data_IF_785947157593
#
_entry.id   IF_785947157593
#
_cell.length_a   1.000
_cell.length_b   1.000
_cell.length_c   1.000
_cell.angle_alpha   90.00
_cell.angle_beta   90.00
_cell.angle_gamma   90.00
#
_symmetry.space_group_name_H-M   'P 1'
#
loop_
_entity.id
_entity.type
_entity.pdbx_description
1 polymer ?
#
# COMPACT_ATOMS: atom_id res chain seq x y z
N UNK A 1 7.85 -22.63 15.49
CA UNK A 1 7.25 -21.46 14.74
C UNK A 1 5.75 -20.54 15.44
N UNK A 2 4.90 -21.88 15.54
CA UNK A 2 3.49 -21.89 15.82
C UNK A 2 3.86 -21.52 17.38
N UNK A 3 4.27 -21.83 18.07
CA UNK A 3 4.57 -21.47 19.51
C UNK A 3 4.76 -19.84 19.59
N UNK A 4 6.33 -19.85 18.86
CA UNK A 4 6.22 -18.09 18.80
C UNK A 4 4.95 -17.50 18.35
N UNK A 5 4.46 -17.76 17.31
CA UNK A 5 2.77 -16.60 16.96
C UNK A 5 2.33 -16.85 18.07
N UNK A 6 1.72 -18.13 18.88
CA UNK A 6 1.39 -18.27 19.95
C UNK A 6 1.57 -17.21 20.93
N UNK A 7 2.67 -16.57 20.91
CA UNK A 7 3.40 -15.79 22.04
C UNK A 7 3.42 -13.95 21.82
N UNK A 8 3.13 -14.03 20.62
CA UNK A 8 3.10 -13.03 19.73
C UNK A 8 4.52 -12.53 19.19
N UNK A 9 5.44 -13.56 19.10
CA UNK A 9 6.90 -13.49 18.80
C UNK A 9 6.48 -13.91 16.87
N UNK A 10 6.23 -12.53 16.55
CA UNK A 10 6.47 -12.98 14.96
C UNK A 10 7.58 -12.44 14.24
N UNK A 11 8.94 -10.93 14.75
CA UNK A 11 9.70 -11.35 14.16
C UNK A 11 10.63 -12.17 13.88
N UNK A 12 11.16 -12.36 12.26
CA UNK A 12 12.55 -13.52 12.67
C UNK A 12 13.62 -13.66 13.13
N UNK A 13 13.83 -12.75 13.48
CA UNK A 13 15.43 -11.70 14.69
C UNK A 13 14.91 -12.18 16.01
N UNK A 14 13.73 -11.86 16.04
CA UNK A 14 13.67 -12.45 17.33
C UNK A 14 13.44 -13.87 17.27
N UNK A 15 12.55 -14.58 16.79
CA UNK A 15 12.88 -15.80 17.06
C UNK A 15 13.88 -16.46 17.23
N UNK A 16 14.75 -16.26 15.64
CA UNK A 16 16.17 -16.66 15.84
C UNK A 16 16.73 -16.42 17.54
N UNK A 17 16.58 -15.17 18.09
CA UNK A 17 16.97 -14.48 19.39
C UNK A 17 16.71 -15.34 20.69
N UNK A 18 15.42 -15.44 20.49
CA UNK A 18 14.53 -16.33 21.47
C UNK A 18 14.68 -17.49 21.76
N UNK A 19 15.23 -18.03 20.61
CA UNK A 19 15.94 -19.98 20.31
C UNK A 19 17.11 -20.03 21.59
N UNK A 20 17.90 -18.97 21.54
CA UNK A 20 19.55 -18.52 22.58
C UNK A 20 18.70 -18.26 24.03
N UNK A 21 17.46 -17.38 24.31
CA UNK A 21 17.59 -17.00 25.41
C UNK A 21 16.33 -17.68 26.43
N UNK A 22 15.65 -18.59 25.29
CA UNK A 22 14.43 -19.25 26.19
C UNK A 22 14.43 -20.78 26.13
N UNK A 23 14.45 -21.58 26.92
CA UNK A 23 14.63 -23.32 27.49
C UNK A 23 12.99 -23.82 26.54
N UNK A 24 11.88 -23.10 26.46
CA UNK A 24 11.10 -23.80 25.58
C UNK A 24 11.29 -23.92 24.45
N UNK A 25 11.78 -22.65 23.82
CA UNK A 25 12.19 -22.81 21.96
C UNK A 25 13.51 -23.51 22.56
N UNK A 26 14.56 -23.81 23.03
CA UNK A 26 16.01 -24.48 22.54
C UNK A 26 15.02 -26.07 22.46
N UNK A 27 14.29 -26.47 23.59
CA UNK A 27 13.31 -27.75 23.69
C UNK A 27 12.62 -28.08 22.60
N UNK A 28 11.96 -27.09 22.21
CA UNK A 28 11.10 -27.03 21.01
C UNK A 28 11.57 -27.10 19.16
N UNK A 29 13.09 -26.54 19.51
CA UNK A 29 14.04 -26.70 18.39
C UNK A 29 14.94 -28.05 18.16
N UNK A 30 14.70 -29.11 19.44
CA UNK A 30 15.45 -29.95 19.72
C UNK A 30 17.34 -29.55 19.32
N UNK A 31 17.47 -28.35 20.28
CA UNK A 31 18.62 -27.70 20.17
C UNK A 31 19.18 -27.04 18.94
N UNK A 32 18.58 -27.29 18.00
CA UNK A 32 19.04 -26.36 16.32
C UNK A 32 18.60 -25.00 16.10
N UNK A 33 19.69 -24.25 15.84
CA UNK A 33 19.79 -23.11 16.29
C UNK A 33 19.83 -22.55 14.46
N UNK A 34 18.74 -22.23 14.06
CA UNK A 34 18.28 -21.69 12.56
C UNK A 34 18.65 -20.41 12.60
N UNK A 35 20.00 -19.52 11.64
CA UNK A 35 19.88 -18.37 11.37
C UNK A 35 18.27 -17.75 11.07
N UNK A 36 18.05 -16.15 10.97
CA UNK A 36 16.86 -15.65 11.01
C UNK A 36 16.53 -15.54 9.27
N UNK A 37 17.96 -15.78 8.01
CA UNK A 37 17.32 -16.18 7.03
C UNK A 37 17.01 -17.34 6.37
N UNK A 38 17.28 -18.38 7.06
CA UNK A 38 17.23 -19.51 6.76
C UNK A 38 15.27 -20.18 7.69
N UNK A 39 14.76 -19.66 8.45
CA UNK A 39 13.69 -18.94 8.77
C UNK A 39 12.82 -18.33 7.93
N UNK A 40 13.78 -17.39 7.17
CA UNK A 40 12.65 -16.86 5.96
C UNK A 40 12.71 -17.41 5.13
N UNK A 41 13.70 -18.21 4.65
CA UNK A 41 13.68 -19.12 3.23
C UNK A 41 12.32 -20.11 3.28
N UNK A 42 12.42 -20.59 4.47
CA UNK A 42 11.76 -21.79 5.14
C UNK A 42 10.03 -21.07 4.71
N UNK A 43 9.40 -19.97 5.10
CA UNK A 43 8.35 -19.32 5.56
C UNK A 43 8.33 -19.29 3.80
N UNK A 44 9.16 -18.47 3.17
CA UNK A 44 8.70 -17.80 1.69
C UNK A 44 8.38 -19.14 0.78
N UNK A 45 9.22 -19.93 0.91
CA UNK A 45 9.06 -21.29 0.21
C UNK A 45 8.20 -22.31 0.96
N UNK A 46 7.83 -22.26 1.68
CA UNK A 46 6.22 -23.40 1.90
C UNK A 46 5.06 -22.81 2.52
N UNK A 47 4.75 -21.72 1.62
CA UNK A 47 3.29 -20.97 1.95
C UNK A 47 2.17 -21.88 1.82
N UNK A 48 2.01 -22.51 0.84
CA UNK A 48 0.98 -24.12 0.39
C UNK A 48 1.18 -24.50 2.27
N UNK A 49 2.41 -25.06 2.62
CA UNK A 49 2.22 -26.22 3.35
C UNK A 49 1.93 -25.08 4.89
N UNK A 50 1.97 -24.04 4.85
CA UNK A 50 1.55 -23.22 6.06
C UNK A 50 -0.09 -23.00 6.33
N UNK A 51 -0.60 -23.26 4.75
CA UNK A 51 -2.20 -23.53 4.54
C UNK A 51 -2.55 -24.41 5.42
N UNK A 52 -2.20 -25.63 5.07
CA UNK A 52 -2.24 -26.89 5.51
C UNK A 52 -2.03 -26.95 7.38
N UNK A 53 -0.80 -26.76 7.68
CA UNK A 53 -0.75 -25.97 9.28
C UNK A 53 -2.06 -25.60 9.60
N UNK A 54 -2.21 -24.48 9.01
CA UNK A 54 -3.05 -23.76 9.50
C UNK A 54 -5.04 -24.44 9.86
N UNK A 55 -4.94 -24.88 8.93
CA UNK A 55 -6.14 -26.23 8.72
C UNK A 55 -6.36 -26.85 9.77
N UNK A 56 -5.17 -28.02 10.11
CA UNK A 56 -4.82 -28.62 10.79
C UNK A 56 -5.11 -28.05 12.20
N UNK A 57 -4.36 -26.85 12.64
CA UNK A 57 -4.77 -26.33 14.13
C UNK A 57 -6.35 -25.63 13.99
N UNK A 58 -6.80 -25.30 13.24
CA UNK A 58 -8.15 -25.60 13.16
C UNK A 58 -9.15 -26.30 13.72
N UNK A 59 -8.65 -27.23 12.85
CA UNK A 59 -9.57 -28.82 13.20
C UNK A 59 -9.63 -28.69 14.61
N UNK A 60 -7.92 -28.81 15.01
CA UNK A 60 -7.55 -29.14 16.49
C UNK A 60 -8.35 -28.05 17.85
N UNK A 61 -8.91 -26.71 17.18
CA UNK A 61 -9.52 -26.17 17.98
C UNK A 61 -10.91 -26.60 17.85
N UNK A 62 -11.23 -26.88 16.38
CA UNK A 62 -12.47 -27.54 16.21
C UNK A 62 -13.52 -28.22 17.51
N UNK A 63 -12.14 -29.63 17.09
CA UNK A 63 -12.89 -30.75 17.75
C UNK A 63 -13.05 -30.51 19.27
N UNK A 64 -11.60 -29.51 19.99
CA UNK A 64 -12.14 -29.15 20.87
C UNK A 64 -13.27 -28.18 21.76
N UNK A 65 -13.99 -28.12 20.84
CA UNK A 65 -15.36 -26.88 20.93
C UNK A 65 -14.22 -25.21 21.21
N UNK A 66 -13.56 -24.89 20.66
CA UNK A 66 -12.55 -23.58 20.61
C UNK A 66 -13.46 -22.98 19.44
N UNK A 67 -14.25 -23.61 18.53
CA UNK A 67 -14.94 -22.34 17.38
C UNK A 67 -16.11 -22.45 17.82
N UNK A 68 -16.98 -21.43 18.16
CA UNK A 68 -18.05 -20.95 18.76
C UNK A 68 -19.50 -21.38 16.97
N UNK A 69 -18.74 -20.89 16.77
CA UNK A 69 -19.30 -20.39 14.94
C UNK A 69 -20.76 -19.42 15.19
N UNK A 70 -20.82 -18.82 16.22
CA UNK A 70 -22.45 -17.93 16.53
C UNK A 70 -22.44 -16.26 15.59
N UNK A 71 -21.00 -16.15 16.13
CA UNK A 71 -20.64 -14.54 15.54
C UNK A 71 -18.97 -14.74 14.78
N UNK A 72 -18.94 -13.71 13.32
CA UNK A 72 -18.00 -13.80 13.00
C UNK A 72 -17.41 -12.53 12.58
N UNK A 73 -16.32 -11.90 13.31
CA UNK A 73 -16.02 -10.32 13.18
C UNK A 73 -14.79 -10.18 11.67
N UNK A 74 -15.12 -9.62 10.76
CA UNK A 74 -14.27 -9.13 9.72
C UNK A 74 -13.79 -8.11 9.95
N UNK A 75 -12.09 -8.03 9.93
CA UNK A 75 -11.43 -6.70 10.21
C UNK A 75 -9.97 -7.18 9.46
N UNK A 76 -10.18 -5.95 8.44
CA UNK A 76 -9.08 -5.79 7.76
C UNK A 76 -7.86 -4.29 8.12
N UNK A 77 -6.65 -5.09 8.02
CA UNK A 77 -5.70 -3.98 8.27
C UNK A 77 -4.60 -4.37 6.69
N UNK A 78 -3.65 -2.75 6.70
CA UNK A 78 -3.21 -2.25 5.32
C UNK A 78 -1.64 -2.76 6.11
N UNK A 79 -0.77 -4.00 5.52
CA UNK A 79 0.22 -4.35 5.78
C UNK A 79 1.54 -3.72 4.15
N UNK A 80 2.39 -3.63 4.95
CA UNK A 80 3.26 -2.69 3.94
C UNK A 80 4.04 -3.99 2.85
N UNK A 81 4.11 -3.98 1.90
CA UNK A 81 5.17 -5.13 1.01
C UNK A 81 6.48 -4.32 0.89
N UNK A 82 7.18 -5.05 0.41
CA UNK A 82 8.74 -5.01 0.12
C UNK A 82 8.78 -4.19 -1.02
N UNK A 83 7.85 -3.76 -1.48
CA UNK A 83 8.33 -3.05 -2.77
C UNK A 83 8.24 -1.40 -2.74
N UNK A 84 8.56 -1.28 -3.53
CA UNK A 84 9.13 0.54 -3.27
C UNK A 84 7.96 0.90 -4.47
N UNK A 85 7.33 2.26 -3.98
CA UNK A 85 6.14 2.81 -5.23
C UNK A 85 6.73 3.19 -6.15
N UNK A 86 7.80 3.77 -6.57
CA UNK A 86 8.62 4.40 -7.46
C UNK A 86 8.61 3.03 -8.62
N UNK A 87 8.59 1.87 -8.47
CA UNK A 87 8.60 0.71 -9.29
C UNK A 87 7.22 0.49 -9.98
N UNK A 88 6.28 1.27 -9.65
CA UNK A 88 5.08 0.91 -10.04
C UNK A 88 4.54 1.55 -11.45
N UNK A 89 3.61 1.05 -12.19
CA UNK A 89 3.04 2.01 -13.03
C UNK A 89 2.17 1.06 -14.22
N UNK A 90 1.43 1.35 -15.03
CA UNK A 90 0.59 0.66 -16.08
C UNK A 90 2.25 0.03 -16.90
N UNK A 91 1.52 -0.65 -17.57
CA UNK A 91 2.98 -1.29 -19.01
C UNK A 91 3.41 -0.18 -19.57
N UNK A 92 2.28 0.62 -20.10
CA UNK A 92 2.52 2.02 -20.71
C UNK A 92 3.73 3.01 -20.05
N UNK A 93 2.96 2.83 -18.80
CA UNK A 93 4.10 4.39 -17.86
C UNK A 93 5.43 3.43 -17.60
N UNK A 94 5.81 2.38 -17.84
CA UNK A 94 6.97 1.57 -17.56
C UNK A 94 7.65 1.59 -19.10
N UNK A 95 6.87 1.28 -19.60
CA UNK A 95 7.68 1.47 -20.77
C UNK A 95 8.27 2.96 -21.39
N UNK A 96 7.11 3.78 -21.03
CA UNK A 96 8.19 5.44 -21.14
C UNK A 96 8.50 5.99 -20.35
N UNK A 97 9.17 4.93 -18.75
CA UNK A 97 10.03 5.05 -17.57
C UNK A 97 11.30 4.33 -18.49
N UNK A 98 11.48 3.34 -19.06
CA UNK A 98 12.41 2.45 -19.85
C UNK A 98 12.72 3.47 -20.86
N UNK A 99 12.08 4.06 -21.60
CA UNK A 99 12.92 4.97 -23.26
C UNK A 99 12.74 5.98 -22.32
N UNK A 100 13.01 6.81 -21.10
CA UNK A 100 13.64 7.98 -20.90
C UNK A 100 14.81 7.59 -19.61
N UNK A 101 15.08 6.40 -19.81
CA UNK A 101 16.55 6.31 -19.11
C UNK A 101 17.56 6.17 -20.36
N UNK A 102 17.23 5.55 -21.38
CA UNK A 102 18.27 5.83 -22.75
C UNK A 102 18.67 6.59 -22.79
N UNK A 103 18.24 7.86 -23.25
CA UNK A 103 18.75 9.24 -23.62
C UNK A 103 19.08 9.63 -22.44
N UNK A 104 18.72 9.54 -21.35
CA UNK A 104 19.68 9.94 -19.70
C UNK A 104 21.04 9.33 -20.09
N UNK A 105 21.01 8.66 -19.78
CA UNK A 105 22.81 7.60 -20.25
C UNK A 105 23.04 8.19 -21.46
N UNK A 106 22.68 8.52 -22.41
CA UNK A 106 23.24 9.19 -23.37
C UNK A 106 24.14 10.84 -23.52
N UNK A 107 23.22 11.36 -22.61
CA UNK A 107 23.13 12.38 -22.51
C UNK A 107 24.36 12.71 -21.49
N UNK A 108 25.09 11.78 -20.34
CA UNK A 108 25.63 12.17 -19.74
C UNK A 108 26.79 11.74 -20.13
N UNK A 109 26.63 10.38 -21.60
CA UNK A 109 28.31 9.70 -21.89
C UNK A 109 28.38 11.26 -23.15
N UNK A 110 27.26 12.08 -23.78
CA UNK A 110 28.03 12.96 -24.34
C UNK A 110 28.62 14.12 -24.31
N UNK A 111 28.07 14.48 -22.63
CA UNK A 111 27.97 15.26 -21.87
C UNK A 111 29.75 15.14 -21.35
N UNK A 112 30.01 14.01 -20.61
CA UNK A 112 31.68 13.29 -20.25
C UNK A 112 32.20 14.05 -21.85
N UNK A 113 32.06 13.14 -23.03
CA UNK A 113 32.57 13.31 -24.39
C UNK A 113 33.30 14.83 -24.68
N UNK A 114 32.12 15.61 -24.45
CA UNK A 114 32.24 16.79 -24.84
C UNK A 114 33.53 17.99 -23.83
N UNK A 115 33.26 17.43 -22.03
CA UNK A 115 34.36 17.56 -21.28
C UNK A 115 35.62 17.62 -22.04
N UNK A 116 35.80 16.70 -22.08
CA UNK A 116 37.11 15.50 -22.43
C UNK A 116 37.91 16.40 -23.59
N UNK A 117 37.01 16.99 -24.66
CA UNK A 117 37.06 17.44 -26.42
C UNK A 117 37.21 19.01 -25.53
N UNK A 118 36.97 19.06 -24.75
CA UNK A 118 37.07 20.85 -24.37
C UNK A 118 38.38 21.00 -23.39
N UNK A 119 38.82 19.81 -22.96
CA UNK A 119 40.20 19.99 -21.91
C UNK A 119 41.93 19.31 -23.02
N UNK A 120 41.59 18.68 -23.57
CA UNK A 120 42.47 18.29 -25.15
C UNK A 120 42.57 19.40 -26.15
N UNK A 121 41.75 20.35 -25.70
CA UNK A 121 42.54 21.95 -26.91
C UNK A 121 43.67 22.48 -26.22
N UNK A 122 45.04 22.99 -26.96
CA UNK A 122 45.74 22.96 -26.15
C UNK A 122 45.19 24.71 -25.80
N UNK A 123 45.92 24.65 -24.25
CA UNK A 123 45.68 26.03 -23.88
C UNK A 123 47.03 27.18 -24.47
N UNK A 124 46.21 28.03 -24.86
CA UNK A 124 46.97 29.17 -25.45
C UNK A 124 47.74 29.87 -24.22
N UNK A 125 48.46 29.74 -24.12
CA UNK A 125 50.05 29.88 -22.92
C UNK A 125 49.93 30.95 -22.00
N UNK A 126 49.29 30.97 -20.47
CA UNK A 126 48.91 31.84 -19.68
C UNK A 126 49.72 31.13 -18.48
N UNK A 127 49.87 31.45 -17.63
CA UNK A 127 50.92 31.10 -15.91
C UNK A 127 50.26 29.59 -15.70
N UNK A 128 50.86 28.94 -15.26
CA UNK A 128 50.39 27.67 -15.30
C UNK A 128 50.49 27.57 -13.60
N UNK A 129 49.43 27.67 -12.69
CA UNK A 129 49.21 27.43 -11.17
C UNK A 129 49.64 26.00 -11.08
N UNK A 130 50.83 25.34 -10.41
CA UNK A 130 50.94 23.98 -10.68
C UNK A 130 50.21 22.97 -9.50
N UNK A 131 48.95 23.07 -8.80
CA UNK A 131 48.24 22.55 -8.12
C UNK A 131 47.19 21.60 -8.96
N UNK A 132 46.86 21.60 -10.46
CA UNK A 132 45.54 20.88 -10.88
C UNK A 132 46.25 19.82 -11.67
N UNK A 133 46.91 18.89 -11.11
CA UNK A 133 46.98 17.11 -11.30
C UNK A 133 46.03 16.21 -12.63
N UNK A 134 46.41 16.00 -13.53
CA UNK A 134 45.34 15.36 -14.26
C UNK A 134 44.06 14.63 -14.09
N UNK A 135 43.40 15.65 -14.05
CA UNK A 135 41.73 15.60 -14.04
C UNK A 135 41.08 14.46 -14.87
N UNK A 136 41.82 13.06 -14.29
CA UNK A 136 41.69 11.89 -15.23
C UNK A 136 40.07 11.20 -15.12
N UNK A 137 39.79 11.35 -16.46
CA UNK A 137 38.36 10.32 -16.85
C UNK A 137 37.64 9.92 -15.91
N UNK A 138 36.07 10.28 -15.84
CA UNK A 138 34.80 9.71 -15.27
C UNK A 138 34.57 9.88 -14.08
N UNK A 139 34.50 10.77 -13.55
CA UNK A 139 33.98 10.94 -11.67
C UNK A 139 33.22 9.53 -11.54
N UNK A 140 33.98 8.87 -10.76
CA UNK A 140 33.32 7.38 -9.94
C UNK A 140 32.03 7.33 -9.65
N UNK A 141 31.44 8.94 -9.25
CA UNK A 141 30.15 9.09 -8.67
C UNK A 141 29.50 8.91 -10.32
N UNK A 142 29.49 9.79 -11.40
CA UNK A 142 29.07 9.70 -12.51
C UNK A 142 29.00 7.89 -13.24
N UNK A 143 30.24 7.43 -13.28
CA UNK A 143 29.94 5.74 -13.64
C UNK A 143 29.00 5.11 -12.20
N UNK A 144 28.75 5.52 -11.26
CA UNK A 144 28.30 4.36 -10.14
C UNK A 144 26.45 5.34 -10.65
N UNK A 145 26.36 6.38 -11.26
CA UNK A 145 24.89 6.56 -11.61
C UNK A 145 24.73 5.89 -12.89
N UNK A 146 25.53 6.09 -14.04
CA UNK A 146 25.07 5.30 -14.82
C UNK A 146 24.85 4.23 -14.82
N UNK A 147 25.86 3.18 -14.01
CA UNK A 147 25.75 1.74 -13.73
C UNK A 147 24.13 1.19 -12.93
N UNK A 148 23.92 2.67 -12.52
CA UNK A 148 22.70 2.61 -11.86
C UNK A 148 21.45 2.82 -12.23
N UNK A 149 21.57 3.63 -13.67
CA UNK A 149 20.27 3.98 -14.36
C UNK A 149 20.37 2.37 -14.93
N UNK A 150 21.35 2.11 -15.79
CA UNK A 150 21.46 0.86 -17.00
C UNK A 150 21.05 -0.80 -15.76
N UNK A 151 20.99 -0.53 -14.40
CA UNK A 151 20.56 -1.85 -14.08
C UNK A 151 18.94 -1.58 -14.19
N UNK A 152 18.80 -0.24 -13.67
CA UNK A 152 17.01 0.07 -13.18
C UNK A 152 16.23 -0.06 -15.23
N UNK A 153 17.26 -0.13 -16.18
CA UNK A 153 16.91 0.35 -16.92
C UNK A 153 16.77 -1.34 -17.48
N UNK A 154 17.51 -2.66 -17.19
CA UNK A 154 17.27 -3.74 -17.74
C UNK A 154 16.41 -4.25 -16.66
N UNK A 155 16.29 -3.99 -15.80
CA UNK A 155 15.29 -4.66 -14.67
C UNK A 155 13.99 -4.05 -15.20
N UNK A 156 13.47 -3.21 -15.52
CA UNK A 156 12.43 -2.86 -16.00
C UNK A 156 11.86 -3.76 -17.25
N UNK A 157 12.93 -3.71 -18.26
CA UNK A 157 12.86 -4.44 -19.49
C UNK A 157 12.47 -6.24 -19.59
N UNK A 158 12.96 -6.59 -18.16
CA UNK A 158 13.42 -7.78 -18.08
C UNK A 158 11.73 -8.25 -16.98
N UNK A 159 11.13 -6.89 -17.00
CA UNK A 159 9.94 -7.43 -16.03
C UNK A 159 8.70 -6.80 -17.45
N UNK A 160 8.65 -6.23 -18.22
CA UNK A 160 8.37 -5.83 -19.53
C UNK A 160 7.88 -6.82 -20.44
N UNK A 161 9.06 -7.68 -20.39
CA UNK A 161 9.22 -9.45 -20.94
C UNK A 161 8.82 -10.15 -20.29
N UNK A 162 8.35 -10.52 -19.46
CA UNK A 162 7.79 -11.42 -18.83
C UNK A 162 6.27 -11.26 -17.81
N UNK A 163 6.20 -9.87 -18.11
CA UNK A 163 4.64 -9.99 -17.22
C UNK A 163 3.00 -9.05 -18.04
N UNK A 164 2.09 -9.99 -18.21
CA UNK A 164 1.29 -8.94 -19.19
C UNK A 164 0.37 -7.83 -18.32
N UNK A 165 -0.11 -6.89 -19.29
CA UNK A 165 -0.73 -5.90 -18.89
C UNK A 165 -2.21 -6.63 -17.85
N UNK A 166 -1.90 -6.13 -16.37
CA UNK A 166 -2.35 -6.15 -15.10
C UNK A 166 -4.04 -5.72 -15.36
N UNK A 167 -5.41 -6.69 -15.56
CA UNK A 167 -6.70 -5.39 -15.86
C UNK A 167 -7.32 -5.57 -14.42
N UNK A 168 -7.97 -4.49 -14.25
CA UNK A 168 -8.98 -4.79 -13.26
C UNK A 168 -10.23 -5.49 -13.51
N UNK A 169 -11.31 -4.97 -12.74
CA UNK A 169 -12.80 -5.62 -12.78
C UNK A 169 -13.68 -4.77 -13.82
N UNK A 170 -13.10 -3.86 -14.42
CA UNK A 170 -13.81 -3.45 -15.80
C UNK A 170 -12.86 -3.18 -17.15
N UNK A 171 -11.92 -4.08 -17.00
CA UNK A 171 -10.91 -4.10 -18.13
C UNK A 171 -10.35 -2.89 -18.29
N UNK A 172 -10.15 -2.61 -17.18
CA UNK A 172 -8.96 -1.31 -17.60
C UNK A 172 -7.89 -1.68 -17.10
N UNK A 173 -6.58 -0.93 -17.61
CA UNK A 173 -5.27 -1.53 -16.95
C UNK A 173 -4.87 -0.55 -15.87
N UNK A 174 -4.46 -1.48 -15.08
CA UNK A 174 -4.61 -1.43 -12.92
C UNK A 174 -2.60 -1.30 -13.31
N UNK A 175 -2.37 -0.57 -12.09
CA UNK A 175 -0.71 -0.13 -11.89
C UNK A 175 -0.11 -1.30 -11.00
N UNK A 176 0.27 -1.93 -12.22
CA UNK A 176 1.76 -3.25 -11.76
C UNK A 176 2.48 -2.67 -10.73
N UNK A 177 3.47 -3.35 -10.17
CA UNK A 177 4.47 -2.83 -9.52
C UNK A 177 5.92 -4.30 -9.55
N UNK A 178 7.08 -3.63 -10.35
CA UNK A 178 8.12 -4.71 -10.51
C UNK A 178 8.87 -5.63 -9.64
N UNK A 179 8.43 -4.92 -8.52
CA UNK A 179 9.04 -6.04 -7.25
C UNK A 179 8.07 -6.64 -6.99
N UNK A 180 6.92 -6.71 -6.47
CA UNK A 180 5.74 -7.27 -6.34
C UNK A 180 4.70 -7.39 -6.99
N UNK A 181 4.22 -7.67 -8.03
CA UNK A 181 3.21 -7.48 -9.13
C UNK A 181 1.49 -7.86 -8.26
N UNK A 182 1.54 -8.48 -6.85
CA UNK A 182 0.14 -8.87 -6.55
C UNK A 182 -0.20 -7.01 -5.78
N UNK A 183 0.57 -6.66 -5.11
CA UNK A 183 0.77 -5.10 -4.18
C UNK A 183 0.01 -4.12 -4.54
N UNK A 184 -0.39 -3.40 -4.12
CA UNK A 184 -1.40 -2.42 -4.63
C UNK A 184 -1.13 -1.05 -3.25
N UNK A 185 -1.32 0.29 -4.34
CA UNK A 185 -0.88 1.67 -3.58
C UNK A 185 -2.24 1.88 -2.94
N UNK A 186 -2.20 1.79 -1.40
CA UNK A 186 -3.10 2.41 -0.67
C UNK A 186 -2.95 3.27 0.38
N UNK A 187 -3.98 3.88 0.44
CA UNK A 187 -4.09 5.14 1.76
C UNK A 187 -4.08 4.77 2.76
N UNK A 188 -3.13 5.01 3.87
CA UNK A 188 -3.20 5.16 5.02
C UNK A 188 -3.33 6.18 6.02
N UNK A 189 -3.58 5.95 7.44
CA UNK A 189 -3.48 6.93 8.29
C UNK A 189 -1.89 8.05 8.17
N UNK A 190 -1.01 7.26 8.19
CA UNK A 190 0.31 7.75 8.07
C UNK A 190 0.82 8.14 6.57
N UNK A 191 0.06 8.09 5.60
CA UNK A 191 0.15 8.53 3.88
C UNK A 191 -0.21 7.08 3.32
N UNK A 192 0.25 7.17 2.22
CA UNK A 192 0.20 6.47 1.27
C UNK A 192 2.16 5.48 1.17
N UNK A 193 0.90 4.42 0.33
CA UNK A 193 2.22 3.06 0.82
C UNK A 193 1.55 1.84 -0.50
N UNK A 194 2.70 1.21 -0.22
CA UNK A 194 2.69 0.15 -1.52
C UNK A 194 2.08 -1.08 -0.37
N UNK A 195 1.14 -1.83 -0.71
CA UNK A 195 0.78 -2.98 0.10
C UNK A 195 0.27 -3.82 -0.36
N UNK A 196 -0.57 -4.43 0.82
CA UNK A 196 -1.44 -5.52 0.64
C UNK A 196 -2.95 -5.13 2.27
N UNK A 197 -3.49 -5.21 1.40
CA UNK A 197 -4.83 -5.14 2.77
C UNK A 197 -5.14 -6.79 2.90
N UNK A 198 -5.19 -7.01 4.51
CA UNK A 198 -4.78 -8.32 4.84
C UNK A 198 -6.10 -8.09 5.96
N UNK A 199 -7.14 -8.90 5.53
CA UNK A 199 -8.40 -9.15 6.13
C UNK A 199 -8.71 -10.72 6.66
N UNK A 200 -8.92 -10.38 8.11
CA UNK A 200 -9.74 -11.57 9.09
C UNK A 200 -10.48 -11.84 9.33
N UNK A 201 -11.36 -13.04 9.15
CA UNK A 201 -12.45 -13.35 10.00
C UNK A 201 -12.12 -14.27 11.15
N UNK A 202 -12.94 -13.82 12.16
CA UNK A 202 -12.46 -14.14 13.53
C UNK A 202 -13.78 -14.65 14.61
N UNK A 203 -13.41 -15.79 15.28
CA UNK A 203 -14.88 -16.52 15.80
C UNK A 203 -14.86 -15.93 17.27
N UNK A 204 -15.64 -15.26 17.86
CA UNK A 204 -16.16 -14.32 19.01
C UNK A 204 -16.47 -15.36 20.13
N UNK A 205 -15.78 -16.88 20.56
CA UNK A 205 -16.09 -17.40 21.80
C UNK A 205 -14.71 -16.97 21.84
N UNK A 206 -13.35 -17.46 21.65
CA UNK A 206 -11.82 -17.49 21.84
C UNK A 206 -11.28 -16.60 21.15
N UNK A 207 -11.56 -15.87 19.84
CA UNK A 207 -10.87 -14.77 19.27
C UNK A 207 -10.28 -15.04 18.36
N UNK A 208 -10.29 -16.53 17.65
CA UNK A 208 -9.85 -17.37 17.10
C UNK A 208 -10.23 -16.98 15.22
N UNK A 209 -8.90 -16.74 15.23
CA UNK A 209 -9.08 -16.26 13.30
C UNK A 209 -9.06 -17.77 12.60
N UNK A 210 -10.24 -18.00 11.80
CA UNK A 210 -10.83 -18.65 11.27
C UNK A 210 -10.61 -18.95 9.90
N UNK A 211 -10.08 -17.41 9.22
CA UNK A 211 -10.02 -17.13 8.28
C UNK A 211 -9.03 -15.75 7.91
N UNK A 212 -8.19 -15.70 7.19
CA UNK A 212 -7.36 -14.22 6.62
C UNK A 212 -6.72 -14.81 5.65
N UNK A 213 -6.99 -13.92 4.33
CA UNK A 213 -6.13 -13.26 3.29
C UNK A 213 -5.82 -12.05 3.17
N UNK A 214 -4.58 -12.18 2.70
CA UNK A 214 -4.07 -10.53 1.48
C UNK A 214 -4.22 -10.10 0.27
N UNK A 215 -5.26 -9.25 0.10
CA UNK A 215 -5.58 -8.82 -1.21
C UNK A 215 -4.35 -7.16 -1.20
N UNK A 216 -4.10 -7.86 -2.97
CA UNK A 216 -3.52 -6.53 -3.43
C UNK A 216 -4.27 -5.81 -3.85
N UNK A 217 -5.13 -5.00 -3.42
CA UNK A 217 -5.59 -3.70 -3.65
C UNK A 217 -6.03 -3.39 -2.69
N UNK A 218 -6.54 -1.33 -2.99
CA UNK A 218 -6.78 -0.42 -2.14
C UNK A 218 -7.75 -0.58 -1.54
N UNK A 219 -9.30 -0.43 -1.96
CA UNK A 219 -10.63 -0.43 -1.66
C UNK A 219 -10.71 -2.33 -0.78
N UNK A 220 -11.36 -2.00 0.28
CA UNK A 220 -11.85 -3.07 1.00
C UNK A 220 -13.33 -3.51 0.78
N UNK A 221 -14.09 -2.35 0.32
CA UNK A 221 -15.65 -2.64 -0.10
C UNK A 221 -16.14 -3.61 -0.39
N UNK A 222 -15.42 -4.51 -1.28
CA UNK A 222 -15.81 -5.72 -2.15
C UNK A 222 -14.97 -6.96 -1.83
N UNK A 223 -14.43 -6.97 -0.83
CA UNK A 223 -13.67 -7.55 0.10
C UNK A 223 -14.39 -8.75 1.07
N UNK A 224 -15.52 -7.84 1.48
CA UNK A 224 -17.00 -9.07 2.49
C UNK A 224 -17.22 -10.36 2.28
N UNK A 225 -17.58 -10.21 0.47
CA UNK A 225 -18.15 -12.06 0.08
C UNK A 225 -17.55 -12.55 0.50
N UNK A 226 -15.93 -12.09 -0.49
CA UNK A 226 -15.04 -13.25 -0.95
C UNK A 226 -14.57 -13.87 0.71
N UNK A 227 -14.47 -12.97 1.85
CA UNK A 227 -13.99 -13.39 3.02
C UNK A 227 -15.45 -14.28 3.65
N UNK A 228 -16.65 -13.95 3.26
CA UNK A 228 -17.48 -14.59 3.68
C UNK A 228 -17.46 -16.47 3.32
N UNK A 229 -17.23 -16.42 1.51
CA UNK A 229 -16.87 -17.23 0.72
C UNK A 229 -15.80 -18.50 1.31
N UNK A 230 -14.65 -17.65 1.60
CA UNK A 230 -12.99 -18.24 1.67
C UNK A 230 -13.35 -18.82 3.50
N UNK A 231 -13.94 -18.37 4.15
CA UNK A 231 -14.33 -19.04 5.40
C UNK A 231 -15.06 -19.99 5.42
N UNK A 232 -16.16 -20.19 4.42
CA UNK A 232 -16.94 -21.23 4.42
C UNK A 232 -16.37 -22.28 3.63
N UNK A 233 -14.92 -22.26 2.54
CA UNK A 233 -14.52 -23.12 1.99
C UNK A 233 -13.23 -23.90 2.49
N UNK A 234 -12.76 -23.13 4.14
CA UNK A 234 -11.99 -23.42 5.27
C UNK A 234 -12.57 -24.19 5.81
N UNK A 235 -13.69 -24.20 6.41
CA UNK A 235 -14.70 -24.97 7.50
C UNK A 235 -15.18 -26.16 6.45
N UNK A 236 -15.86 -25.68 5.11
CA UNK A 236 -16.12 -27.21 4.42
C UNK A 236 -14.99 -28.19 4.23
N UNK A 237 -13.66 -27.36 4.23
CA UNK A 237 -12.69 -29.07 4.38
C UNK A 237 -12.37 -29.35 5.20
N UNK A 238 -12.26 -28.84 6.73
CA UNK A 238 -11.83 -29.37 7.47
C UNK A 238 -12.82 -30.92 7.82
N UNK A 239 -13.55 -31.48 7.20
CA UNK A 239 -14.08 -32.62 7.07
C UNK A 239 -14.81 -33.47 8.27
N UNK A 240 -14.69 -32.73 9.74
CA UNK A 240 -15.45 -33.50 10.47
C UNK A 240 -16.27 -32.50 11.54
N UNK A 241 -16.39 -31.50 10.97
CA UNK A 241 -17.54 -30.88 11.39
C UNK A 241 -18.76 -30.30 10.53
N UNK A 242 -19.79 -30.23 11.18
CA UNK A 242 -20.74 -29.80 10.36
C UNK A 242 -20.21 -28.64 9.54
N UNK A 243 -20.84 -28.38 8.36
CA UNK A 243 -20.03 -27.31 7.35
C UNK A 243 -20.26 -25.94 8.09
N UNK A 244 -19.87 -24.86 7.63
CA UNK A 244 -20.63 -23.49 7.82
C UNK A 244 -22.11 -23.92 7.24
N UNK A 245 -22.96 -24.16 8.36
CA UNK A 245 -24.55 -24.80 7.54
C UNK A 245 -25.00 -23.94 6.75
N UNK A 246 -25.64 -24.82 5.27
CA UNK A 246 -26.19 -23.78 4.74
C UNK A 246 -26.60 -22.57 5.12
N UNK A 247 -27.02 -22.32 6.14
CA UNK A 247 -28.04 -21.23 6.55
C UNK A 247 -26.88 -19.96 7.36
N UNK A 248 -26.03 -19.80 6.53
CA UNK A 248 -25.52 -18.36 7.04
C UNK A 248 -26.15 -17.47 7.66
N UNK A 249 -27.58 -17.56 7.21
CA UNK A 249 -28.31 -16.46 7.87
C UNK A 249 -28.79 -17.09 9.76
N UNK A 250 -28.01 -17.72 10.06
CA UNK A 250 -27.96 -18.50 11.52
C UNK A 250 -27.15 -17.53 12.24
N UNK A 251 -26.02 -17.22 12.05
CA UNK A 251 -24.57 -16.65 12.14
C UNK A 251 -24.66 -15.50 11.97
N UNK A 252 -23.87 -14.88 12.72
CA UNK A 252 -23.87 -13.23 13.00
C UNK A 252 -22.32 -12.99 12.07
N UNK A 253 -22.24 -11.87 11.10
CA UNK A 253 -21.37 -11.46 10.96
C UNK A 253 -21.01 -9.98 10.80
N UNK A 254 -20.15 -9.60 11.26
CA UNK A 254 -19.74 -8.34 11.61
C UNK A 254 -18.59 -7.40 11.18
N UNK A 255 -18.87 -6.60 9.85
CA UNK A 255 -18.25 -6.07 9.38
C UNK A 255 -17.51 -4.32 9.52
N UNK A 256 -16.70 -3.79 9.54
CA UNK A 256 -16.63 -1.99 9.88
C UNK A 256 -16.53 -1.19 8.71
N UNK A 257 -17.30 -0.10 8.53
CA UNK A 257 -17.52 0.45 7.42
C UNK A 257 -16.64 0.55 6.09
N UNK A 258 -15.51 0.13 6.22
CA UNK A 258 -14.43 -0.46 4.90
C UNK A 258 -15.27 -1.02 4.13
N UNK A 259 -16.21 -2.08 4.28
CA UNK A 259 -16.79 -2.91 3.95
C UNK A 259 -18.29 -2.62 3.35
N UNK A 260 -19.10 -1.43 3.80
CA UNK A 260 -20.02 -0.77 3.36
C UNK A 260 -20.10 -0.43 1.56
N UNK A 261 -20.95 -0.97 0.98
CA UNK A 261 -20.59 -1.03 0.04
C UNK A 261 -22.22 -0.98 -0.45
N UNK A 262 -23.41 -0.53 -1.38
CA UNK A 262 -24.39 -0.95 -1.45
C UNK A 262 -24.46 -2.08 -2.42
N UNK A 263 -23.31 -2.87 -3.26
CA UNK A 263 -23.50 -4.08 -4.06
C UNK A 263 -23.42 -5.00 -2.85
N UNK A 264 -22.18 -4.72 -1.77
CA UNK A 264 -22.30 -5.94 -0.47
C UNK A 264 -23.52 -6.26 0.03
N UNK A 265 -24.17 -5.13 0.36
CA UNK A 265 -25.76 -5.25 0.92
C UNK A 265 -26.88 -5.61 0.54
N UNK A 266 -26.77 -5.60 -0.97
CA UNK A 266 -28.10 -6.34 -2.03
C UNK A 266 -27.01 -7.96 -1.89
N UNK A 267 -26.38 -8.45 -2.17
CA UNK A 267 -25.86 -9.46 -1.49
C UNK A 267 -25.92 -10.03 -0.84
N UNK A 268 -25.59 -9.68 0.89
CA UNK A 268 -26.05 -9.95 1.78
C UNK A 268 -27.38 -10.27 2.21
N UNK A 269 -28.31 -9.74 1.78
CA UNK A 269 -30.03 -9.35 1.36
C UNK A 269 -30.46 -10.54 0.55
N UNK A 270 -29.82 -10.75 -0.75
CA UNK A 270 -30.63 -11.32 -1.66
C UNK A 270 -30.15 -13.11 -1.44
N UNK A 271 -28.75 -13.35 -0.63
CA UNK A 271 -28.04 -14.64 0.03
C UNK A 271 -28.80 -14.92 1.56
N UNK A 272 -29.40 -13.89 2.11
CA UNK A 272 -30.62 -13.96 3.68
C UNK A 272 -29.02 -14.41 4.67
N UNK A 273 -27.70 -13.54 4.76
CA UNK A 273 -26.49 -13.43 5.65
C UNK A 273 -27.19 -12.53 6.54
N UNK A 274 -27.20 -12.97 7.72
CA UNK A 274 -27.39 -12.52 8.58
C UNK A 274 -25.64 -11.29 9.21
N UNK A 275 -25.83 -10.44 8.60
CA UNK A 275 -24.32 -9.40 8.65
C UNK A 275 -25.25 -7.93 9.20
N UNK A 276 -24.21 -7.49 9.80
CA UNK A 276 -24.14 -6.23 10.48
C UNK A 276 -23.05 -5.89 10.23
N UNK A 277 -23.30 -4.89 9.23
CA UNK A 277 -22.23 -3.48 8.12
C UNK A 277 -22.16 -2.31 8.54
N UNK A 278 -21.25 -2.31 9.81
CA UNK A 278 -21.33 -0.39 9.55
C UNK A 278 -21.40 1.02 8.83
N UNK A 279 -22.21 1.45 8.81
CA UNK A 279 -22.36 2.40 8.23
C UNK A 279 -21.68 3.50 7.59
N UNK A 280 -21.10 4.01 6.85
CA UNK A 280 -19.72 4.76 6.23
C UNK A 280 -20.44 5.97 7.07
N UNK A 281 -21.23 6.97 6.95
CA UNK A 281 -21.54 7.48 6.90
C UNK A 281 -22.85 8.11 8.34
N UNK A 282 -23.06 7.01 8.73
CA UNK A 282 -23.46 6.96 10.44
C UNK A 282 -23.61 8.19 10.74
N UNK A 283 -21.86 8.40 11.15
CA UNK A 283 -21.68 9.61 12.47
C UNK A 283 -21.71 10.85 11.88
N UNK A 284 -22.01 11.20 10.01
CA UNK A 284 -22.66 12.19 9.87
C UNK A 284 -24.05 12.32 10.06
N UNK A 285 -25.20 11.53 9.88
CA UNK A 285 -26.32 11.39 10.15
C UNK A 285 -26.95 11.19 11.58
N UNK A 286 -25.83 10.72 12.99
CA UNK A 286 -26.28 10.60 14.20
C UNK A 286 -25.93 12.41 14.57
N UNK A 287 -27.19 12.73 15.84
CA UNK A 287 -26.98 13.84 16.83
C UNK A 287 -25.88 13.55 17.46
N UNK A 288 -25.56 12.48 18.46
CA UNK A 288 -24.50 12.68 19.36
C UNK A 288 -23.19 12.68 19.05
N UNK A 289 -22.84 12.72 17.59
CA UNK A 289 -22.08 12.88 16.91
C UNK A 289 -21.76 14.61 16.01
N UNK A 290 -22.67 15.43 16.45
CA UNK A 290 -22.88 16.67 16.02
C UNK A 290 -21.65 17.63 16.48
N UNK A 291 -20.99 17.41 17.71
CA UNK A 291 -19.67 18.19 18.40
C UNK A 291 -18.30 17.53 17.84
N UNK A 292 -18.28 16.40 17.21
CA UNK A 292 -17.08 15.55 17.35
C UNK A 292 -16.46 16.41 16.47
N UNK A 293 -16.70 17.29 15.47
CA UNK A 293 -15.55 18.43 15.22
C UNK A 293 -15.16 19.58 15.59
N UNK A 294 -15.29 19.55 17.21
CA UNK A 294 -14.72 20.67 17.50
C UNK A 294 -13.08 20.77 17.71
N UNK A 295 -12.65 19.72 17.66
CA UNK A 295 -11.44 19.45 17.38
C UNK A 295 -10.46 19.42 16.47
N UNK A 296 -10.94 19.34 15.46
CA UNK A 296 -10.36 19.51 13.95
C UNK A 296 -10.73 21.29 13.22
N UNK A 297 -11.43 21.69 14.34
CA UNK A 297 -11.57 23.30 14.03
C UNK A 297 -10.27 23.68 14.76
N UNK A 298 -9.91 23.27 15.82
CA UNK A 298 -8.77 23.63 16.46
C UNK A 298 -7.44 23.52 16.00
N UNK A 299 -6.81 22.29 15.11
CA UNK A 299 -6.38 22.07 14.59
C UNK A 299 -6.04 22.49 13.23
N UNK A 300 -6.78 23.03 12.61
CA UNK A 300 -7.54 24.22 11.09
C UNK A 300 -7.00 24.94 11.85
N UNK A 301 -7.56 26.24 12.63
CA UNK A 301 -7.03 26.85 13.36
C UNK A 301 -5.60 27.21 13.44
N UNK A 302 -5.08 25.97 14.20
CA UNK A 302 -3.40 26.05 14.63
C UNK A 302 -2.73 26.27 13.11
N UNK A 303 -2.92 25.36 11.86
CA UNK A 303 -2.13 25.34 11.19
C UNK A 303 -2.81 26.99 10.13
N UNK A 304 -3.88 27.24 10.31
CA UNK A 304 -3.81 28.95 9.83
C UNK A 304 -3.43 30.17 10.59
N UNK A 305 -3.03 29.38 11.83
CA UNK A 305 -2.26 30.19 12.47
C UNK A 305 -0.72 30.20 12.26
N UNK A 306 -0.28 29.02 11.56
CA UNK A 306 1.47 28.85 11.52
C UNK A 306 1.66 28.66 9.88
N UNK A 307 0.61 28.67 8.88
CA UNK A 307 1.03 28.70 7.69
C UNK A 307 0.69 30.25 7.27
N UNK A 308 0.04 30.78 8.16
CA UNK A 308 -0.19 31.94 7.59
C UNK A 308 -1.88 32.12 6.79
N UNK A 309 -3.03 33.08 6.82
CA UNK A 309 -3.84 32.47 5.99
C UNK A 309 -3.02 32.96 4.01
N UNK A 310 -2.73 31.50 3.77
CA UNK A 310 -2.97 31.99 2.03
C UNK A 310 -4.58 32.94 2.21
N UNK A 311 -4.14 34.39 1.57
CA UNK A 311 -5.17 35.32 1.45
C UNK A 311 -5.95 35.37 -0.19
N UNK A 312 -5.84 34.03 -0.14
CA UNK A 312 -7.02 33.94 -1.62
C UNK A 312 -7.81 33.82 -1.88
N UNK A 313 -8.09 35.35 -1.99
CA UNK A 313 -9.37 36.16 -2.12
C UNK A 313 -10.36 35.52 -3.18
N UNK A 314 -11.59 35.14 -2.80
CA UNK A 314 -12.48 34.42 -3.79
C UNK A 314 -13.56 35.07 -4.28
N UNK A 315 -13.85 34.80 -5.22
CA UNK A 315 -14.15 35.59 -6.48
C UNK A 315 -15.40 36.52 -5.83
N UNK A 316 -15.88 36.43 -4.35
CA UNK A 316 -17.21 36.95 -4.15
C UNK A 316 -16.43 38.38 -2.98
N UNK A 317 -14.91 38.44 -3.21
CA UNK A 317 -13.91 39.92 -2.50
C UNK A 317 -13.88 40.63 -3.48
N UNK A 318 -14.28 40.06 -4.84
CA UNK A 318 -13.93 40.93 -6.48
C UNK A 318 -15.26 42.31 -6.20
N UNK A 319 -15.34 43.07 -6.04
CA UNK A 319 -15.92 44.12 -6.75
C UNK A 319 -16.00 44.22 -8.29
N UNK A 320 -17.14 44.37 -8.79
CA UNK A 320 -17.64 44.77 -10.47
C UNK A 320 -18.29 45.74 -10.58
N UNK A 321 -17.50 46.90 -11.37
CA UNK A 321 -18.43 47.70 -11.95
C UNK A 321 -19.03 47.93 -13.24
N UNK A 322 -20.70 47.88 -13.60
CA UNK A 322 -20.42 47.61 -14.49
C UNK A 322 -19.89 48.68 -15.26
N UNK A 323 -19.96 50.21 -15.27
CA UNK A 323 -19.80 51.37 -15.66
C UNK A 323 -18.30 52.15 -15.40
N UNK A 324 -17.22 51.97 -15.90
CA UNK A 324 -16.53 51.21 -16.66
C UNK A 324 -16.08 50.28 -16.98
N UNK A 325 -16.71 49.31 -16.58
CA UNK A 325 -16.71 47.71 -16.76
C UNK A 325 -15.29 47.10 -16.17
N UNK A 326 -14.75 48.11 -14.81
CA UNK A 326 -13.89 47.86 -14.12
C UNK A 326 -14.11 46.57 -13.07
N UNK A 327 -13.02 45.79 -12.80
CA UNK A 327 -13.29 44.65 -11.85
C UNK A 327 -12.23 45.35 -10.72
N UNK A 328 -12.26 45.50 -9.39
CA UNK A 328 -11.34 46.17 -8.60
C UNK A 328 -11.09 44.43 -7.56
N UNK A 329 -9.38 44.40 -7.11
CA UNK A 329 -9.66 43.33 -6.19
C UNK A 329 -9.55 43.52 -4.91
N UNK A 330 -9.75 43.06 -3.53
CA UNK A 330 -9.36 43.42 -2.32
C UNK A 330 -8.38 44.06 -1.88
N UNK A 331 -7.17 44.49 -2.73
CA UNK A 331 -6.06 45.51 -2.65
C UNK A 331 -6.25 46.18 -2.72
N UNK A 332 -7.71 47.01 -3.43
CA UNK A 332 -7.71 47.99 -4.39
C UNK A 332 -7.61 48.44 -5.64
N UNK A 333 -6.77 47.64 -6.34
CA UNK A 333 -6.48 47.97 -8.02
C UNK A 333 -7.02 47.79 -8.71
N UNK A 334 -7.47 48.12 -9.77
CA UNK A 334 -8.30 48.20 -10.88
C UNK A 334 -7.47 47.06 -11.93
N UNK A 335 -8.24 46.04 -12.58
CA UNK A 335 -8.10 45.00 -13.40
C UNK A 335 -8.87 44.90 -14.27
N UNK A 336 -8.16 45.27 -15.25
CA UNK A 336 -8.35 45.62 -16.96
C UNK A 336 -8.78 44.12 -17.54
N UNK A 337 -10.43 44.70 -18.11
CA UNK A 337 -10.80 43.06 -18.93
C UNK A 337 -10.23 43.06 -20.36
N UNK A 338 -9.58 42.00 -20.70
CA UNK A 338 -9.13 41.98 -22.23
C UNK A 338 -10.40 41.11 -23.07
N UNK A 339 -11.46 41.74 -22.83
CA UNK A 339 -12.41 41.19 -23.64
C UNK A 339 -12.31 39.77 -24.49
N UNK A 340 -12.20 38.91 -23.83
CA UNK A 340 -12.31 37.51 -24.60
C UNK A 340 -13.22 36.70 -23.48
N UNK A 341 -13.27 36.62 -22.49
CA UNK A 341 -14.48 35.71 -22.40
C UNK A 341 -15.21 36.75 -20.89
N UNK A 342 -16.51 36.89 -20.71
CA UNK A 342 -17.41 37.73 -19.72
C UNK A 342 -18.64 37.17 -20.24
N UNK A 343 -19.11 35.72 -19.99
CA UNK A 343 -20.33 34.99 -19.05
C UNK A 343 -19.99 34.87 -17.64
#
# INVERSE_FOLDING_TARGET
MLYAYARGIISRRQLARTRDENIIFMALSADTRPHFTTIAAFLSGRHEQGVSVFREVLLLCDERDLIGREMFAIDGCKRPANASKQWRGTQAELQTKHAKMQPAVQRMLNAHQTRDATEDRPKQDGPSDPAAGPATSFSPRDAQYIATLEKRSAKLNGWLDNNEERLGACGKPVKSNVTDNDSAKMKTRHGVMQGYHGVAAVDAKYQLIVHAHAYGQGPENNLLMAMLEGARAQFNSLGQAPPLGPDLGQIAFTADSGFHSQATLQHLHDQAINAFVAERDRRSREPRCAERDHHKNRHRRARERVEGRSDQSTRKDFSYDPDPKTCHCPAGHKLHSNGRNTQ
#
